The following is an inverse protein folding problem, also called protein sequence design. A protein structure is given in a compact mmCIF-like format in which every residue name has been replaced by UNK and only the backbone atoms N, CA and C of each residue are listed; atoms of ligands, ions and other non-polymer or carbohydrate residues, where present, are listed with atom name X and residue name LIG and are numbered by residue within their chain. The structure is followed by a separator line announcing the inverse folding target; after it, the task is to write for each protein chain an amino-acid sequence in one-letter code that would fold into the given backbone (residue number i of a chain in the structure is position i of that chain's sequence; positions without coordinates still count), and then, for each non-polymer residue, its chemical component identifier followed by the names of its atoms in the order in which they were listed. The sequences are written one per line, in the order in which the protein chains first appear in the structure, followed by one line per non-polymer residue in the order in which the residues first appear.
data_IF_824058778094
#
_entry.id   IF_824058778094
#
_cell.length_a   1.000
_cell.length_b   1.000
_cell.length_c   1.000
_cell.angle_alpha   90.00
_cell.angle_beta   90.00
_cell.angle_gamma   90.00
#
_symmetry.space_group_name_H-M   'P 1'
#
loop_
_entity.id
_entity.type
_entity.pdbx_description
1 polymer ?
#
# COMPACT_ATOMS: atom_id res chain seq x y z
N UNK A 1 7.15 13.57 35.71
CA UNK A 1 7.60 13.84 34.32
C UNK A 1 7.74 12.29 33.39
N UNK A 2 6.22 11.90 32.79
CA UNK A 2 5.95 10.93 32.01
C UNK A 2 6.18 11.81 30.62
N UNK A 3 7.47 10.42 30.39
CA UNK A 3 8.15 10.29 28.82
C UNK A 3 7.08 10.29 27.92
N UNK A 4 6.86 10.65 27.02
CA UNK A 4 6.15 9.85 26.01
C UNK A 4 6.61 9.16 25.59
N UNK A 5 5.40 7.73 25.50
CA UNK A 5 6.13 6.84 25.22
C UNK A 5 6.91 6.79 23.25
N UNK A 6 8.07 5.79 23.42
CA UNK A 6 8.74 5.66 22.33
C UNK A 6 7.52 5.28 21.27
N UNK A 7 8.16 6.36 19.89
CA UNK A 7 6.99 5.68 18.28
C UNK A 7 7.26 4.42 18.04
N UNK A 8 6.17 3.71 18.73
CA UNK A 8 6.19 1.93 18.73
C UNK A 8 6.51 1.88 17.34
N UNK A 9 7.50 1.49 17.23
CA UNK A 9 7.84 0.62 15.59
C UNK A 9 6.79 -0.33 14.89
N UNK A 10 6.49 -0.10 13.91
CA UNK A 10 5.77 -0.84 12.69
C UNK A 10 6.11 -2.31 13.08
N UNK A 11 5.68 -2.98 14.07
CA UNK A 11 5.58 -4.21 14.44
C UNK A 11 4.18 -4.57 13.29
N UNK A 12 4.77 -4.69 12.03
CA UNK A 12 3.62 -5.92 11.48
C UNK A 12 3.36 -6.95 11.87
N UNK A 13 2.01 -7.06 12.83
CA UNK A 13 1.47 -8.19 13.75
C UNK A 13 1.97 -8.98 14.61
N UNK A 14 3.75 -9.04 14.66
CA UNK A 14 4.25 -10.02 15.45
C UNK A 14 4.64 -11.25 14.84
N UNK A 15 3.97 -11.47 13.85
CA UNK A 15 4.21 -13.34 13.52
C UNK A 15 5.20 -13.20 12.22
N UNK A 16 5.84 -11.96 11.51
CA UNK A 16 6.56 -12.48 10.68
C UNK A 16 8.14 -11.41 11.15
N UNK A 17 9.42 -11.82 10.88
CA UNK A 17 10.47 -11.31 11.17
C UNK A 17 10.52 -10.49 9.84
N UNK A 18 10.95 -9.06 10.17
CA UNK A 18 11.26 -8.27 9.25
C UNK A 18 10.18 -7.29 8.81
N UNK A 19 8.92 -7.61 9.44
CA UNK A 19 7.87 -7.12 8.14
C UNK A 19 7.10 -6.21 8.07
N UNK A 20 7.97 -5.25 7.25
CA UNK A 20 7.62 -3.71 6.99
C UNK A 20 9.11 -2.88 7.26
N UNK A 21 9.43 -2.83 7.90
CA UNK A 21 10.53 -1.99 8.09
C UNK A 21 10.81 -0.33 8.40
N UNK A 22 11.67 0.48 8.26
CA UNK A 22 11.45 1.81 8.58
C UNK A 22 10.21 2.03 7.72
N UNK A 23 10.36 1.68 6.19
CA UNK A 23 9.44 2.65 5.45
C UNK A 23 7.92 2.11 5.41
N UNK A 24 7.69 1.18 5.91
CA UNK A 24 6.04 0.90 6.13
C UNK A 24 5.67 1.28 7.13
N UNK A 25 6.80 1.55 8.28
CA UNK A 25 6.20 2.13 9.23
C UNK A 25 5.47 3.91 9.04
N UNK A 26 6.67 4.43 8.60
CA UNK A 26 6.14 5.87 7.92
C UNK A 26 5.16 6.10 7.06
N UNK A 27 4.72 5.29 6.26
CA UNK A 27 3.54 4.97 4.93
C UNK A 27 2.19 4.85 6.25
N UNK A 28 2.61 3.54 7.09
CA UNK A 28 1.41 3.85 8.44
C UNK A 28 1.27 5.22 8.88
N UNK A 29 1.78 5.59 9.47
CA UNK A 29 2.06 6.62 10.28
C UNK A 29 1.27 8.09 9.64
N UNK A 30 1.24 8.05 7.81
CA UNK A 30 0.75 9.22 6.90
C UNK A 30 0.24 8.82 6.43
N UNK A 31 -1.05 8.02 7.12
CA UNK A 31 -2.60 8.21 6.66
C UNK A 31 -3.62 7.31 7.61
N UNK A 32 -5.00 7.56 7.31
CA UNK A 32 -5.71 6.83 8.53
C UNK A 32 -6.09 5.15 7.73
N UNK A 33 -5.29 4.41 7.69
CA UNK A 33 -5.73 3.14 7.39
C UNK A 33 -6.04 2.09 8.11
N UNK A 34 -6.72 1.40 7.43
CA UNK A 34 -7.40 0.11 8.53
C UNK A 34 -7.42 -1.04 8.04
N UNK A 35 -7.06 -1.99 9.23
CA UNK A 35 -7.10 -3.05 8.96
C UNK A 35 -7.98 -4.13 8.36
N UNK A 36 -7.67 -4.57 7.71
CA UNK A 36 -8.62 -5.88 6.80
C UNK A 36 -8.66 -6.82 7.97
N UNK A 37 -10.57 -6.97 8.31
CA UNK A 37 -10.82 -8.35 9.05
C UNK A 37 -10.23 -9.27 8.77
N UNK A 38 -9.36 -10.07 9.75
CA UNK A 38 -8.79 -11.70 9.31
C UNK A 38 -7.86 -11.61 8.44
N UNK A 39 -7.52 -10.32 7.74
CA UNK A 39 -6.01 -10.30 7.64
C UNK A 39 -4.94 -9.39 8.38
N UNK A 40 -4.06 -10.35 8.96
CA UNK A 40 -2.70 -9.60 9.43
C UNK A 40 -2.04 -9.03 8.96
N UNK A 41 -1.28 -7.66 9.06
CA UNK A 41 -0.35 -7.27 8.20
C UNK A 41 -0.64 -6.48 6.70
N UNK A 42 -2.29 -6.86 6.65
CA UNK A 42 -3.02 -5.86 5.96
C UNK A 42 -3.68 -4.97 6.08
N UNK A 43 -3.40 -3.72 5.22
CA UNK A 43 -4.46 -2.40 5.88
C UNK A 43 -4.81 -1.97 4.46
N UNK A 44 -5.79 -1.02 4.32
CA UNK A 44 -6.68 -0.11 3.30
C UNK A 44 -6.85 0.82 3.78
N UNK A 45 -6.71 1.61 3.02
CA UNK A 45 -7.22 3.61 2.27
C UNK A 45 -7.71 3.36 1.42
N UNK A 46 -9.55 3.78 1.64
CA UNK A 46 -10.56 3.78 0.88
C UNK A 46 -10.37 5.46 0.58
N UNK A 47 -10.41 5.93 -0.78
CA UNK A 47 -10.97 7.42 -0.93
C UNK A 47 -11.89 7.15 -1.62
N UNK A 48 -13.40 7.89 -1.66
CA UNK A 48 -14.04 8.35 -2.99
C UNK A 48 -13.77 9.39 -3.17
N UNK A 49 -14.31 9.98 -4.19
CA UNK A 49 -14.29 11.21 -5.09
C UNK A 49 -15.17 12.14 -4.15
N UNK A 50 -15.92 12.03 -3.33
CA UNK A 50 -16.95 12.71 -2.38
C UNK A 50 -16.30 12.83 -1.34
N UNK A 51 -15.78 11.95 -0.79
CA UNK A 51 -15.11 11.96 0.19
C UNK A 51 -13.21 10.95 1.02
N UNK A 52 -12.83 12.19 0.25
CA UNK A 52 -11.30 11.26 -0.71
C UNK A 52 -10.35 11.14 1.10
N UNK A 53 -9.83 10.13 1.24
CA UNK A 53 -8.91 9.76 2.52
C UNK A 53 -7.48 10.67 2.32
N UNK A 54 -6.52 10.47 3.23
CA UNK A 54 -5.36 12.00 2.79
C UNK A 54 -4.18 10.73 3.66
N UNK A 55 -3.54 10.70 2.51
CA UNK A 55 -1.88 10.68 3.09
C UNK A 55 -0.85 12.14 3.22
N UNK A 56 -0.57 11.95 4.27
CA UNK A 56 0.40 12.85 5.07
C UNK A 56 -0.12 14.59 4.25
N UNK A 57 -0.88 14.66 4.85
CA UNK A 57 -2.11 15.67 4.64
C UNK A 57 -2.57 15.49 3.04
N UNK A 58 -1.94 15.09 2.09
CA UNK A 58 -2.44 15.09 0.56
C UNK A 58 -4.36 14.49 -0.10
N UNK A 59 -4.73 14.84 -0.79
CA UNK A 59 -5.94 14.16 -1.07
C UNK A 59 -5.06 12.37 -1.88
N UNK A 60 -5.43 11.21 -1.00
CA UNK A 60 -5.14 10.28 -1.57
C UNK A 60 -5.58 9.92 -2.98
N UNK A 61 -6.88 10.01 -3.23
CA UNK A 61 -7.34 9.95 -4.43
C UNK A 61 -6.75 11.04 -6.11
N UNK A 62 -5.99 11.86 -5.86
CA UNK A 62 -5.03 12.75 -6.37
C UNK A 62 -3.73 12.36 -6.51
N UNK A 63 -3.10 11.14 -5.40
CA UNK A 63 -1.77 10.83 -5.70
C UNK A 63 -1.83 9.48 -6.49
N UNK A 64 -0.66 9.51 -7.88
CA UNK A 64 -0.11 8.55 -7.76
C UNK A 64 0.20 7.29 -7.30
N UNK A 65 1.04 6.38 -6.83
CA UNK A 65 1.54 5.38 -6.08
C UNK A 65 3.26 6.12 -5.62
N UNK A 66 3.85 7.12 -6.66
CA UNK A 66 4.67 7.32 -6.61
C UNK A 66 5.08 8.53 -5.46
N UNK A 67 3.98 9.45 -5.97
CA UNK A 67 3.54 10.65 -5.58
C UNK A 67 2.72 10.36 -3.77
N UNK A 68 2.13 9.37 -3.86
CA UNK A 68 2.12 8.40 -2.74
C UNK A 68 3.23 8.41 -1.81
N UNK A 69 4.30 7.55 -2.29
CA UNK A 69 5.39 7.28 -1.39
C UNK A 69 6.32 7.95 -1.11
N UNK A 70 6.49 9.34 -2.32
CA UNK A 70 7.27 10.26 -1.90
C UNK A 70 6.25 11.49 -0.68
N UNK A 71 5.22 11.36 -0.52
CA UNK A 71 4.57 12.08 0.31
C UNK A 71 4.79 11.41 1.68
N UNK A 72 4.76 9.87 2.12
CA UNK A 72 4.87 9.76 2.81
C UNK A 72 6.17 9.09 3.41
N UNK A 73 7.29 8.95 2.22
CA UNK A 73 8.71 8.32 2.58
C UNK A 73 9.63 9.65 2.57
N UNK A 74 9.24 10.89 1.70
CA UNK A 74 10.29 11.87 1.32
C UNK A 74 10.69 11.27 -0.06
N UNK A 75 11.21 12.22 -1.05
CA UNK A 75 11.52 12.00 -2.72
C UNK A 75 12.49 10.90 -2.76
N UNK A 76 13.61 11.25 -1.95
CA UNK A 76 14.77 9.98 -2.02
C UNK A 76 14.75 8.79 -1.76
N UNK A 77 13.88 8.50 -0.87
CA UNK A 77 12.70 7.24 -0.29
C UNK A 77 12.04 6.62 -1.46
N UNK A 78 11.09 7.34 -2.03
CA UNK A 78 10.61 7.29 -2.56
C UNK A 78 10.75 6.92 -4.57
N UNK A 79 12.11 7.20 -4.78
CA UNK A 79 12.65 7.25 -6.32
C UNK A 79 13.81 5.81 -5.98
N UNK A 80 13.75 5.24 -5.22
CA UNK A 80 14.58 4.19 -4.80
C UNK A 80 13.36 2.63 -4.22
N UNK A 81 12.13 3.32 -4.58
CA UNK A 81 11.09 2.25 -4.66
C UNK A 81 10.76 1.97 -6.21
N UNK A 82 10.92 0.91 -6.55
CA UNK A 82 10.73 0.19 -7.70
C UNK A 82 9.01 0.54 -7.97
N UNK A 83 8.48 1.13 -8.55
CA UNK A 83 6.43 1.26 -9.24
C UNK A 83 6.53 -0.04 -10.38
N UNK A 84 5.54 -0.64 -10.64
CA UNK A 84 5.24 -2.01 -11.58
C UNK A 84 3.65 -0.82 -11.90
N UNK A 85 3.20 -1.46 -12.84
CA UNK A 85 2.37 -1.12 -13.17
C UNK A 85 1.72 -2.54 -13.76
N UNK A 86 0.79 -3.06 -13.24
CA UNK A 86 -0.12 -4.61 -13.55
C UNK A 86 -1.10 -4.40 -14.17
N UNK A 87 -1.42 -5.28 -14.90
CA UNK A 87 -3.21 -5.40 -15.05
C UNK A 87 -3.26 -7.17 -14.37
N UNK A 88 -4.77 -7.36 -13.95
CA UNK A 88 -5.14 -8.25 -13.66
C UNK A 88 -6.66 -8.42 -14.27
N UNK A 89 -6.86 -9.76 -14.59
CA UNK A 89 -8.30 -9.98 -15.06
C UNK A 89 -8.78 -9.94 -13.80
N UNK A 90 -8.73 -9.93 -12.50
CA UNK A 90 -9.87 -9.44 -11.72
C UNK A 90 -9.86 -8.22 -11.37
N UNK A 91 -8.84 -7.13 -11.47
CA UNK A 91 -9.09 -5.66 -11.59
C UNK A 91 -9.75 -4.86 -12.59
N UNK A 92 -10.13 -4.29 -12.45
CA UNK A 92 -11.18 -3.37 -13.77
C UNK A 92 -10.12 -2.13 -14.02
N UNK A 93 -9.00 -2.05 -13.34
CA UNK A 93 -7.89 -0.69 -13.89
C UNK A 93 -6.65 -1.53 -13.50
N UNK A 94 -5.13 -0.78 -13.90
CA UNK A 94 -4.15 -1.06 -13.58
C UNK A 94 -4.46 -1.29 -12.01
N UNK A 95 -3.19 -2.29 -12.15
CA UNK A 95 -2.48 -2.07 -9.99
C UNK A 95 -1.38 -1.73 -10.16
N UNK A 96 -1.32 -0.57 -9.52
CA UNK A 96 0.33 -0.09 -9.61
C UNK A 96 0.55 -1.03 -8.23
N UNK A 97 1.60 -1.22 -7.97
CA UNK A 97 2.55 -2.04 -7.20
C UNK A 97 4.17 -1.46 -6.74
N UNK A 98 4.54 -0.55 -5.29
CA UNK A 98 5.69 -0.01 -4.84
C UNK A 98 5.89 -1.68 -3.57
N UNK A 99 7.23 -2.23 -4.39
CA UNK A 99 8.05 -3.39 -3.37
C UNK A 99 9.00 -2.29 -2.74
N UNK A 100 9.22 -2.21 -1.11
CA UNK A 100 9.84 -1.54 -0.53
C UNK A 100 11.10 -2.42 -0.24
N UNK A 101 12.21 -1.68 0.20
CA UNK A 101 13.34 -2.35 0.03
C UNK A 101 13.51 -3.30 1.51
N UNK A 102 12.61 -2.82 2.70
CA UNK A 102 13.22 -3.31 3.79
C UNK A 102 11.53 -3.91 4.03
N UNK A 103 11.55 -4.36 3.04
CA UNK A 103 9.82 -5.48 2.99
C UNK A 103 8.37 -4.90 2.81
N UNK A 104 7.69 -5.55 2.91
CA UNK A 104 6.25 -5.16 1.83
C UNK A 104 6.37 -4.37 0.93
N UNK A 105 5.11 -3.44 0.77
CA UNK A 105 5.04 -2.77 0.19
C UNK A 105 3.64 -2.28 -0.05
N UNK A 106 3.28 -1.56 -1.24
CA UNK A 106 1.83 -0.44 -1.19
C UNK A 106 1.19 -0.97 -2.61
N UNK A 107 0.37 -1.15 -3.26
CA UNK A 107 -0.74 -1.45 -3.73
C UNK A 107 -1.80 0.02 -3.77
N UNK A 108 -1.90 0.38 -4.99
CA UNK A 108 -2.73 1.57 -5.58
C UNK A 108 -3.80 1.02 -6.86
N UNK A 109 -5.12 1.37 -6.82
CA UNK A 109 -5.90 0.90 -7.84
C UNK A 109 -7.63 1.60 -7.77
N UNK A 110 -7.97 1.68 -8.36
CA UNK A 110 -9.31 1.93 -8.68
C UNK A 110 -10.47 0.55 -8.46
N UNK A 111 -11.17 0.81 -7.63
CA UNK A 111 -12.36 0.06 -7.94
C UNK A 111 -13.72 0.33 -8.25
N UNK A 112 -14.51 0.41 -8.89
CA UNK A 112 -16.04 0.76 -9.18
C UNK A 112 -16.56 0.40 -7.82
N UNK A 113 -17.58 1.34 -7.35
CA UNK A 113 -18.23 0.78 -6.19
C UNK A 113 -19.64 -0.19 -6.96
N UNK A 114 -19.87 -0.94 -6.54
CA UNK A 114 -20.55 -1.87 -7.54
C UNK A 114 -20.67 -3.68 -7.47
N UNK A 115 -20.07 -3.69 -5.89
CA UNK A 115 -19.51 -5.34 -5.50
C UNK A 115 -19.71 -5.55 -4.17
N UNK A 116 -20.83 -5.73 -3.24
CA UNK A 116 -20.62 -6.28 -1.91
C UNK A 116 -22.98 -5.85 -1.64
N UNK A 117 -23.20 -6.01 -2.40
CA UNK A 117 -24.97 -5.68 -2.30
C UNK A 117 -25.61 -5.37 -3.46
N UNK A 118 -27.04 -6.00 -3.69
CA UNK A 118 -27.61 -5.62 -4.77
C UNK A 118 -28.16 -4.70 -4.39
N UNK A 119 -27.65 -3.16 -4.89
CA UNK A 119 -28.99 -2.23 -5.39
C UNK A 119 -28.17 -1.16 -6.05
N UNK A 120 -28.57 -0.84 -7.24
CA UNK A 120 -28.15 -0.56 -8.03
C UNK A 120 -28.98 1.24 -7.97
N UNK A 121 -27.65 2.18 -6.92
CA UNK A 121 -28.14 3.46 -6.94
C UNK A 121 -26.05 3.94 -7.04
N UNK A 122 -26.02 4.58 -8.37
CA UNK A 122 -25.18 5.37 -8.63
C UNK A 122 -23.49 4.92 -9.00
N UNK A 123 -23.87 4.00 -10.20
CA UNK A 123 -22.28 3.60 -11.02
C UNK A 123 -21.39 4.44 -12.00
N UNK A 124 -21.25 5.84 -11.02
CA UNK A 124 -20.16 7.01 -10.95
C UNK A 124 -19.36 7.20 -9.76
N UNK A 125 -18.87 6.44 -8.72
CA UNK A 125 -18.70 6.38 -7.28
C UNK A 125 -16.98 5.58 -7.65
N UNK A 126 -16.17 6.11 -7.97
CA UNK A 126 -14.80 5.17 -8.33
C UNK A 126 -13.81 5.87 -7.14
N UNK A 127 -13.60 4.38 -6.58
CA UNK A 127 -13.15 4.32 -5.13
C UNK A 127 -11.56 3.92 -5.62
N UNK A 128 -10.92 4.66 -4.73
CA UNK A 128 -9.50 4.59 -5.06
C UNK A 128 -8.82 3.82 -3.63
N UNK A 129 -8.31 2.77 -3.59
CA UNK A 129 -7.95 1.49 -2.86
C UNK A 129 -6.18 1.96 -3.03
N UNK A 130 -6.31 1.98 -2.03
CA UNK A 130 -4.36 2.39 -1.41
C UNK A 130 -3.88 0.78 -0.60
N UNK A 131 -3.35 0.01 -0.92
CA UNK A 131 -3.31 -1.26 0.37
C UNK A 131 -1.88 -1.67 0.85
N UNK A 132 -1.20 -1.39 1.76
CA UNK A 132 0.16 -1.41 2.55
C UNK A 132 -0.11 -2.94 3.15
N UNK A 133 0.39 -3.65 2.80
CA UNK A 133 1.02 -5.16 2.99
C UNK A 133 2.03 -5.28 3.42
N UNK A 134 2.44 -6.16 4.51
CA UNK A 134 3.55 -6.94 4.90
C UNK A 134 4.04 -7.49 3.77
N UNK A 135 5.50 -7.93 3.86
CA UNK A 135 5.91 -9.10 2.26
C UNK A 135 5.36 -10.31 2.08
N UNK A 136 4.96 -11.16 2.82
CA UNK A 136 3.70 -12.01 3.01
C UNK A 136 2.59 -11.71 2.68
N UNK A 137 2.13 -10.80 2.96
CA UNK A 137 0.88 -10.08 3.36
C UNK A 137 0.64 -9.80 1.33
N UNK A 138 1.72 -8.68 0.52
CA UNK A 138 1.73 -8.16 -0.99
C UNK A 138 1.86 -9.88 -1.72
N UNK A 139 2.51 -10.89 -1.72
CA UNK A 139 2.97 -12.14 -2.17
C UNK A 139 1.40 -12.77 -2.37
N UNK A 140 0.52 -12.58 -1.20
CA UNK A 140 -0.68 -13.71 -1.74
C UNK A 140 -1.89 -12.54 -1.49
N UNK A 141 -1.27 -11.08 -1.65
CA UNK A 141 -2.56 -10.45 -2.39
C UNK A 141 -2.71 -10.28 -3.98
N UNK A 142 -1.40 -10.09 -4.41
CA UNK A 142 -0.97 -10.75 -5.78
C UNK A 142 -1.49 -11.74 -6.33
N UNK A 143 -1.27 -12.65 -5.82
CA UNK A 143 -1.74 -14.23 -5.51
C UNK A 143 -3.36 -14.20 -5.62
N UNK A 144 -3.99 -13.64 -4.63
CA UNK A 144 -5.28 -13.52 -5.32
C UNK A 144 -5.75 -12.58 -6.47
N UNK A 145 -5.56 -11.45 -6.53
CA UNK A 145 -5.68 -10.67 -8.32
C UNK A 145 -5.14 -11.49 -9.05
N UNK A 146 -4.27 -12.69 -9.02
CA UNK A 146 -3.97 -13.54 -10.06
C UNK A 146 -2.86 -12.58 -11.00
N UNK A 147 -2.23 -11.97 -10.31
CA UNK A 147 -0.59 -11.51 -10.95
C UNK A 147 0.17 -12.00 -10.62
N UNK A 148 0.92 -12.78 -11.69
CA UNK A 148 2.04 -13.42 -11.80
C UNK A 148 3.24 -12.41 -11.32
N UNK A 149 3.95 -12.06 -10.22
CA UNK A 149 4.55 -11.46 -9.99
C UNK A 149 5.85 -12.17 -9.01
N UNK A 150 6.96 -12.10 -9.54
CA UNK A 150 8.10 -12.23 -8.98
C UNK A 150 8.86 -10.82 -8.19
N UNK A 151 8.35 -10.92 -6.92
CA UNK A 151 9.09 -10.37 -5.75
C UNK A 151 10.65 -10.61 -6.20
N UNK A 152 10.95 -9.68 -7.71
CA UNK A 152 12.37 -9.53 -7.54
C UNK A 152 13.23 -9.25 -6.35
N UNK A 153 13.67 -10.32 -5.39
CA UNK A 153 14.90 -10.03 -4.29
C UNK A 153 16.09 -9.13 -5.35
N UNK A 154 15.90 -7.89 -5.04
CA UNK A 154 16.77 -7.25 -5.44
C UNK A 154 18.01 -7.82 -5.07
N UNK A 155 19.00 -8.42 -5.62
CA UNK A 155 20.04 -8.82 -5.28
C UNK A 155 21.08 -7.45 -5.15
N UNK A 156 21.81 -7.10 -3.94
CA UNK A 156 22.14 -6.08 -3.92
C UNK A 156 23.06 -5.72 -5.19
N UNK A 157 23.22 -4.87 -5.71
CA UNK A 157 24.31 -4.86 -6.68
C UNK A 157 25.21 -3.88 -5.83
N UNK A 158 26.08 -4.86 -5.24
CA UNK A 158 27.36 -3.66 -4.63
C UNK A 158 27.97 -4.20 -5.57
N UNK A 159 28.37 -3.42 -7.08
CA UNK A 159 29.31 -3.06 -7.90
C UNK A 159 30.06 -2.22 -7.07
N UNK A 160 30.90 -2.09 -6.26
CA UNK A 160 31.80 -1.75 -6.04
C UNK A 160 32.79 -1.33 -6.79
N UNK A 161 33.15 -0.83 -7.66
CA UNK A 161 34.37 -0.08 -8.52
C UNK A 161 35.23 0.92 -7.71
#
# INVERSE_FOLDING_TARGET
MHAPPPPEAFVGDGQFAGDGGASLQRLWDAGDWTMIRGCPGRYVLRGRRSRPARVAGALATQLDTRALLAAALGEEAAARVCVQRLRSARCADVVAVGVLADGGGVLTYCKREGNGGDTEADASDVVHVHTLNTASGLRRKLEGLDIDYVLQEREATASAV
#
